data_IF_739640430603
#
_entry.id   IF_739640430603
#
_cell.length_a   1.000
_cell.length_b   1.000
_cell.length_c   1.000
_cell.angle_alpha   90.00
_cell.angle_beta   90.00
_cell.angle_gamma   90.00
#
_symmetry.space_group_name_H-M   'P 1'
#
loop_
_entity.id
_entity.type
_entity.pdbx_description
1 polymer ?
#
# COMPACT_ATOMS: atom_id res chain seq x y z
N UNK A 1 1.28 13.79 -23.99
CA UNK A 1 1.62 14.39 -22.30
C UNK A 1 3.07 13.27 -21.51
N UNK A 2 3.94 13.86 -21.21
CA UNK A 2 4.93 12.76 -20.56
C UNK A 2 4.29 12.43 -18.98
N UNK A 3 4.00 11.01 -18.63
CA UNK A 3 3.33 10.49 -17.50
C UNK A 3 3.75 10.99 -16.52
N UNK A 4 3.57 11.91 -15.62
CA UNK A 4 3.84 12.16 -13.89
C UNK A 4 3.62 11.05 -13.11
N UNK A 5 2.67 10.12 -13.01
CA UNK A 5 2.64 9.38 -12.36
C UNK A 5 1.77 8.36 -13.29
N UNK A 6 2.01 6.87 -13.21
CA UNK A 6 2.05 5.46 -13.84
C UNK A 6 1.20 4.62 -12.72
N UNK A 7 1.22 4.58 -11.86
CA UNK A 7 -0.19 3.97 -10.74
C UNK A 7 0.28 4.16 -9.71
N UNK A 8 -0.48 3.50 -8.64
CA UNK A 8 -0.67 3.28 -7.70
C UNK A 8 1.08 2.56 -6.94
N UNK A 9 2.17 3.28 -6.09
CA UNK A 9 2.94 2.82 -5.12
C UNK A 9 2.64 2.08 -3.76
N UNK A 10 1.51 2.64 -3.45
CA UNK A 10 0.91 2.37 -1.89
C UNK A 10 0.21 2.85 -1.46
N UNK A 11 -0.35 2.52 -0.45
CA UNK A 11 -1.64 2.81 0.28
C UNK A 11 -1.60 2.52 1.49
N UNK A 12 -1.43 3.59 2.94
CA UNK A 12 -1.01 2.98 4.04
C UNK A 12 -1.82 4.19 4.72
N UNK A 13 -2.54 3.00 5.91
CA UNK A 13 -3.31 3.90 6.76
C UNK A 13 -2.93 3.50 8.00
N UNK A 14 -3.29 4.24 9.23
CA UNK A 14 -3.21 4.05 10.44
C UNK A 14 -4.50 3.41 11.09
N UNK A 15 -3.69 2.09 12.12
CA UNK A 15 -5.04 1.37 12.86
C UNK A 15 -4.72 0.97 14.46
N UNK A 16 -5.74 1.20 14.84
CA UNK A 16 -5.35 1.00 16.56
C UNK A 16 -4.64 -0.83 16.55
N UNK A 17 -5.05 -1.30 15.59
CA UNK A 17 -4.71 -2.96 15.40
C UNK A 17 -4.43 -3.73 14.33
N UNK A 18 -3.03 -3.01 13.83
CA UNK A 18 -2.83 -3.52 12.64
C UNK A 18 -3.00 -4.75 12.24
N UNK A 19 -2.29 -5.96 13.29
CA UNK A 19 -1.93 -6.44 13.12
C UNK A 19 -3.66 -7.70 13.17
N UNK A 20 -4.87 -7.36 13.73
CA UNK A 20 -5.95 -7.73 13.57
C UNK A 20 -6.66 -7.47 11.97
N UNK A 21 -6.20 -6.81 11.72
CA UNK A 21 -6.55 -5.93 10.01
C UNK A 21 -5.96 -6.77 9.11
N UNK A 22 -4.66 -7.66 9.06
CA UNK A 22 -3.84 -7.90 8.43
C UNK A 22 -4.63 -9.58 8.78
N UNK A 23 -4.94 -9.93 10.14
CA UNK A 23 -5.53 -11.39 10.37
C UNK A 23 -6.87 -11.15 9.65
N UNK A 24 -7.60 -10.14 9.35
CA UNK A 24 -8.93 -10.30 9.06
C UNK A 24 -8.37 -10.12 7.05
N UNK A 25 -7.69 -9.41 6.95
CA UNK A 25 -7.44 -10.03 5.22
C UNK A 25 -6.98 -11.37 4.97
N UNK A 26 -6.53 -11.62 5.52
CA UNK A 26 -5.66 -12.92 5.49
C UNK A 26 -7.05 -13.81 5.22
N UNK A 27 -8.18 -13.77 6.50
CA UNK A 27 -9.29 -14.74 6.82
C UNK A 27 -10.35 -14.81 5.46
N UNK A 28 -10.20 -13.70 5.02
CA UNK A 28 -11.01 -13.10 4.72
C UNK A 28 -11.30 -13.31 2.87
N UNK A 29 -9.82 -12.67 2.59
CA UNK A 29 -9.70 -12.17 1.01
C UNK A 29 -8.60 -12.68 0.62
N UNK A 30 -7.95 -13.95 2.05
CA UNK A 30 -6.24 -14.23 1.02
C UNK A 30 -5.72 -13.25 1.18
N UNK A 31 -5.35 -12.50 1.61
CA UNK A 31 -4.60 -11.18 1.43
C UNK A 31 -3.20 -11.74 2.56
N UNK A 32 -2.11 -12.14 1.88
CA UNK A 32 -0.90 -12.41 2.76
C UNK A 32 -0.21 -11.15 3.05
N UNK A 33 0.23 -11.19 4.35
CA UNK A 33 0.65 -10.12 4.71
C UNK A 33 2.10 -10.40 5.69
N UNK A 34 3.64 -9.57 5.49
CA UNK A 34 4.29 -9.73 6.59
C UNK A 34 4.06 -8.23 7.58
N UNK A 35 5.38 -8.54 8.23
CA UNK A 35 5.78 -7.28 9.27
C UNK A 35 5.36 -5.70 8.61
N UNK A 36 5.89 -5.88 7.17
CA UNK A 36 5.47 -4.62 6.49
C UNK A 36 4.15 -4.32 5.78
N UNK A 37 3.20 -5.20 6.18
CA UNK A 37 2.34 -4.98 5.45
C UNK A 37 1.92 -6.34 3.95
N UNK A 38 1.06 -5.95 2.45
CA UNK A 38 1.04 -6.69 1.66
C UNK A 38 1.75 -6.27 0.77
N UNK A 39 2.22 -7.03 -0.65
CA UNK A 39 2.52 -6.17 -1.98
C UNK A 39 1.88 -7.04 -2.87
N UNK A 40 1.08 -6.12 -3.68
CA UNK A 40 -0.10 -6.87 -4.76
C UNK A 40 1.21 -6.49 -5.81
N UNK A 41 1.73 -8.14 -6.87
CA UNK A 41 2.19 -7.53 -7.61
C UNK A 41 1.54 -7.73 -9.17
N UNK A 42 1.78 -6.86 -10.08
CA UNK A 42 0.85 -6.03 -11.21
C UNK A 42 1.74 -6.40 -12.46
N UNK A 43 1.37 -6.37 -13.61
CA UNK A 43 2.05 -6.01 -15.33
C UNK A 43 1.62 -4.82 -15.66
N UNK A 44 2.40 -4.09 -15.92
CA UNK A 44 1.82 -2.77 -16.83
C UNK A 44 1.12 -3.43 -17.93
N UNK A 45 0.03 -2.77 -18.30
CA UNK A 45 -0.80 -2.72 -19.16
C UNK A 45 -0.15 -2.51 -20.94
N UNK A 46 0.90 -1.75 -21.12
CA UNK A 46 1.58 -1.27 -21.92
C UNK A 46 3.19 -2.13 -22.27
N UNK A 47 3.36 -2.91 -21.29
CA UNK A 47 4.45 -3.60 -21.09
C UNK A 47 4.26 -5.08 -19.90
N UNK A 48 4.18 -5.96 -20.50
CA UNK A 48 4.20 -6.73 -19.87
C UNK A 48 5.08 -7.66 -19.15
N UNK A 49 5.98 -7.33 -19.54
CA UNK A 49 7.34 -7.72 -18.81
C UNK A 49 7.31 -6.72 -17.76
N UNK A 50 7.30 -5.11 -17.95
CA UNK A 50 7.53 -4.99 -16.82
C UNK A 50 6.32 -5.22 -15.59
N UNK A 51 7.19 -5.48 -14.84
CA UNK A 51 6.43 -5.77 -12.88
C UNK A 51 6.40 -4.59 -12.50
N UNK A 52 5.08 -3.86 -11.73
CA UNK A 52 4.59 -3.28 -11.18
C UNK A 52 4.56 -4.00 -9.70
N UNK A 53 4.47 -2.99 -8.52
CA UNK A 53 3.58 -3.48 -6.97
C UNK A 53 3.56 -1.90 -6.05
N UNK A 54 1.94 -2.39 -5.60
CA UNK A 54 1.30 -1.90 -4.83
C UNK A 54 2.12 -2.00 -3.60
N UNK A 55 1.67 -1.60 -2.92
CA UNK A 55 2.30 -1.47 -0.90
C UNK A 55 0.88 -1.35 -0.35
N UNK A 56 0.14 -2.08 0.08
CA UNK A 56 -1.01 -2.18 1.25
C UNK A 56 -0.57 -2.59 2.66
N UNK A 57 -0.47 -1.55 3.76
CA UNK A 57 0.17 -1.48 4.40
C UNK A 57 -0.75 -0.58 6.08
N UNK A 58 -1.12 -1.09 7.02
CA UNK A 58 -1.63 -0.73 8.15
C UNK A 58 -0.31 -0.48 9.56
N UNK A 59 -0.58 0.91 9.90
CA UNK A 59 0.19 1.21 11.27
C UNK A 59 -0.40 1.90 11.83
N UNK A 60 0.54 1.60 13.23
CA UNK A 60 0.02 1.93 14.46
C UNK A 60 -0.81 3.32 14.42
N UNK A 61 -2.06 3.91 15.04
CA UNK A 61 -2.51 5.02 15.19
C UNK A 61 -1.76 5.85 15.46
N UNK A 62 -0.69 6.07 16.59
CA UNK A 62 0.57 6.95 16.95
C UNK A 62 1.05 7.15 16.12
N UNK A 63 1.74 6.24 15.70
CA UNK A 63 2.85 6.69 14.35
C UNK A 63 2.96 7.91 14.17
N UNK A 64 4.28 8.49 14.30
CA UNK A 64 4.43 9.94 13.19
C UNK A 64 5.05 9.59 11.85
N UNK A 65 4.97 8.56 11.26
CA UNK A 65 5.13 8.46 10.24
C UNK A 65 4.67 8.97 8.90
N UNK A 66 3.62 9.33 9.30
CA UNK A 66 2.45 10.75 8.30
C UNK A 66 2.85 12.10 8.64
N UNK A 67 4.06 12.41 9.88
CA UNK A 67 3.74 13.68 10.15
C UNK A 67 4.50 14.77 8.61
N UNK A 68 3.99 15.98 8.47
CA UNK A 68 3.35 16.73 9.07
C UNK A 68 1.75 16.39 9.07
N UNK A 69 1.82 15.71 7.86
CA UNK A 69 -0.05 15.08 7.64
C UNK A 69 -0.61 15.14 8.93
N UNK A 70 -2.26 15.14 8.89
CA UNK A 70 -3.04 14.93 9.50
C UNK A 70 -3.93 13.73 9.37
N UNK A 71 -3.74 13.10 7.94
CA UNK A 71 -4.79 12.18 7.62
C UNK A 71 -4.28 10.45 8.02
N UNK A 72 -5.45 10.27 8.24
CA UNK A 72 -5.28 8.25 8.83
C UNK A 72 -4.83 7.77 7.54
N UNK A 73 -4.64 8.15 6.61
CA UNK A 73 -4.15 7.58 5.17
C UNK A 73 -3.19 8.23 3.72
N UNK A 74 -2.60 7.45 3.69
CA UNK A 74 -1.20 8.08 2.77
C UNK A 74 -1.30 7.38 1.35
N UNK A 75 -1.45 7.76 0.37
CA UNK A 75 -1.36 7.16 -1.45
C UNK A 75 -0.11 7.30 -1.83
N UNK A 76 0.77 6.91 -2.05
CA UNK A 76 2.08 6.97 -2.57
C UNK A 76 2.23 6.79 -3.95
N UNK A 77 2.51 6.87 -5.02
CA UNK A 77 2.59 6.95 -6.37
C UNK A 77 4.11 6.16 -7.07
N UNK A 78 3.94 5.58 -8.40
CA UNK A 78 4.79 5.20 -9.41
C UNK A 78 4.99 6.48 -9.99
N UNK A 79 6.03 6.91 -10.46
CA UNK A 79 6.32 8.69 -11.39
C UNK A 79 7.40 8.15 -12.47
N UNK A 80 7.39 8.83 -13.13
CA UNK A 80 8.61 8.82 -14.57
C UNK A 80 9.64 10.09 -14.63
#
# INVERSE_FOLDING_TARGET
MKKRVTAIGGIFFKSKEPKKIYDWYAKHLGITSNEYGSVFKWRHIDDQEKTGYTVWSAFKDDTKYFDPGKKEFMINYHVE
#
